data_IF_742640543517
#
_entry.id   IF_742640543517
#
_cell.length_a   1.000
_cell.length_b   1.000
_cell.length_c   1.000
_cell.angle_alpha   90.00
_cell.angle_beta   90.00
_cell.angle_gamma   90.00
#
_symmetry.space_group_name_H-M   'P 1'
#
loop_
_entity.id
_entity.type
_entity.pdbx_description
1 polymer ?
#
# COMPACT_ATOMS: atom_id res chain seq x y z
N UNK A 1 -57.75 -31.10 -62.98
CA UNK A 1 -56.64 -30.92 -62.20
C UNK A 1 -55.61 -30.48 -63.48
N UNK A 2 -55.42 -29.27 -63.37
CA UNK A 2 -54.36 -28.68 -64.17
C UNK A 2 -53.07 -27.69 -62.92
N UNK A 3 -51.85 -27.85 -63.29
CA UNK A 3 -50.54 -27.59 -62.10
C UNK A 3 -50.75 -26.12 -61.72
N UNK A 4 -50.97 -25.47 -61.05
CA UNK A 4 -50.52 -24.29 -61.00
C UNK A 4 -48.56 -23.60 -60.91
N UNK A 5 -48.74 -23.69 -62.06
CA UNK A 5 -47.07 -23.39 -62.36
C UNK A 5 -46.77 -21.93 -61.91
N UNK A 6 -46.02 -21.66 -60.98
CA UNK A 6 -45.68 -20.39 -60.30
C UNK A 6 -44.49 -19.80 -61.83
N UNK A 7 -45.35 -18.68 -61.88
CA UNK A 7 -44.51 -17.42 -62.86
C UNK A 7 -42.63 -17.13 -62.85
N UNK A 8 -41.92 -16.82 -63.37
CA UNK A 8 -40.34 -16.76 -62.80
C UNK A 8 -40.43 -15.39 -62.21
N UNK A 9 -41.26 -13.94 -62.15
CA UNK A 9 -41.61 -13.47 -61.29
C UNK A 9 -41.53 -13.92 -59.70
N UNK A 10 -42.92 -14.66 -60.09
CA UNK A 10 -43.17 -15.10 -58.62
C UNK A 10 -42.28 -16.06 -57.62
N UNK A 11 -41.67 -16.96 -58.50
CA UNK A 11 -40.39 -17.15 -58.08
C UNK A 11 -39.00 -16.40 -57.84
N UNK A 12 -39.13 -15.92 -58.66
CA UNK A 12 -38.33 -14.63 -58.16
C UNK A 12 -38.49 -13.52 -57.08
N UNK A 13 -39.41 -12.98 -56.70
CA UNK A 13 -40.48 -12.45 -55.65
C UNK A 13 -40.31 -13.58 -54.27
N UNK A 14 -41.09 -14.79 -54.16
CA UNK A 14 -40.04 -16.19 -53.22
C UNK A 14 -38.79 -15.91 -52.77
N UNK A 15 -37.86 -16.03 -53.62
CA UNK A 15 -36.50 -16.00 -53.78
C UNK A 15 -35.96 -14.91 -52.92
N UNK A 16 -36.33 -13.81 -52.96
CA UNK A 16 -36.06 -12.51 -52.62
C UNK A 16 -36.81 -12.44 -51.55
N UNK A 17 -37.85 -12.97 -51.57
CA UNK A 17 -38.55 -12.90 -49.92
C UNK A 17 -37.77 -13.54 -48.69
N UNK A 18 -37.63 -14.43 -49.39
CA UNK A 18 -36.74 -16.18 -48.51
C UNK A 18 -35.03 -15.59 -48.13
N UNK A 19 -34.79 -14.76 -48.93
CA UNK A 19 -33.60 -14.41 -49.21
C UNK A 19 -33.34 -13.35 -48.35
N UNK A 20 -34.52 -12.22 -48.30
CA UNK A 20 -34.53 -11.22 -46.83
C UNK A 20 -34.53 -11.68 -45.76
N UNK A 21 -35.61 -12.77 -45.79
CA UNK A 21 -36.07 -13.35 -44.13
C UNK A 21 -34.67 -14.27 -43.93
N UNK A 22 -33.44 -14.86 -44.81
CA UNK A 22 -32.73 -15.51 -44.42
C UNK A 22 -31.53 -14.77 -44.06
N UNK A 23 -31.44 -13.13 -44.36
CA UNK A 23 -30.66 -12.48 -44.22
C UNK A 23 -30.85 -11.65 -43.13
N UNK A 24 -32.15 -11.11 -42.79
CA UNK A 24 -32.93 -10.88 -41.54
C UNK A 24 -32.88 -12.31 -39.98
N UNK A 25 -32.18 -12.86 -40.52
CA UNK A 25 -31.80 -14.07 -39.39
C UNK A 25 -30.43 -14.65 -38.94
N UNK A 26 -29.39 -13.32 -39.58
CA UNK A 26 -28.30 -13.28 -39.15
C UNK A 26 -28.06 -12.35 -37.55
N UNK A 27 -27.99 -13.89 -37.15
CA UNK A 27 -27.69 -14.16 -35.78
C UNK A 27 -27.89 -12.36 -34.55
N UNK A 28 -29.00 -12.16 -34.09
CA UNK A 28 -29.40 -12.06 -33.27
C UNK A 28 -29.14 -13.39 -31.80
N UNK A 29 -27.56 -13.20 -32.11
CA UNK A 29 -27.62 -14.31 -30.54
C UNK A 29 -27.90 -13.57 -29.36
N UNK A 30 -29.05 -13.43 -28.69
CA UNK A 30 -29.56 -13.00 -27.44
C UNK A 30 -28.50 -12.75 -26.63
N UNK A 31 -28.04 -11.72 -26.55
CA UNK A 31 -26.84 -11.18 -25.17
C UNK A 31 -27.69 -12.00 -24.12
N UNK A 32 -26.72 -13.02 -23.33
CA UNK A 32 -27.49 -13.71 -22.03
C UNK A 32 -27.99 -12.67 -21.61
N UNK A 33 -29.17 -12.64 -21.18
CA UNK A 33 -29.65 -11.16 -20.43
C UNK A 33 -29.23 -12.16 -19.02
N UNK A 34 -28.41 -11.90 -18.70
CA UNK A 34 -27.82 -11.68 -17.07
C UNK A 34 -28.80 -11.69 -16.01
N UNK A 35 -29.36 -12.37 -15.60
CA UNK A 35 -30.64 -12.47 -14.38
C UNK A 35 -30.38 -11.06 -13.64
N UNK A 36 -31.70 -10.63 -13.35
CA UNK A 36 -31.08 -9.35 -12.43
C UNK A 36 -30.80 -9.45 -11.53
N UNK A 37 -30.70 -10.85 -10.74
CA UNK A 37 -30.36 -11.57 -9.45
C UNK A 37 -28.63 -11.70 -9.64
N UNK A 38 -28.18 -11.83 -10.73
CA UNK A 38 -27.35 -11.95 -10.85
C UNK A 38 -26.17 -10.55 -10.75
N UNK A 39 -27.00 -9.29 -11.71
CA UNK A 39 -26.15 -8.19 -11.16
C UNK A 39 -26.47 -7.53 -10.13
N UNK A 40 -27.49 -7.72 -9.52
CA UNK A 40 -27.79 -7.48 -8.15
C UNK A 40 -26.90 -8.01 -6.99
N UNK A 41 -26.42 -9.38 -7.03
CA UNK A 41 -25.34 -9.87 -6.13
C UNK A 41 -24.41 -9.46 -6.81
N UNK A 42 -23.86 -9.13 -7.84
CA UNK A 42 -22.58 -8.48 -8.56
C UNK A 42 -22.38 -7.50 -8.00
N UNK A 43 -23.07 -6.47 -7.52
CA UNK A 43 -23.38 -4.91 -7.00
C UNK A 43 -23.19 -4.96 -5.31
N UNK A 44 -23.79 -6.17 -4.98
CA UNK A 44 -23.54 -6.42 -3.52
C UNK A 44 -21.87 -6.80 -2.97
N UNK A 45 -21.86 -7.42 -3.90
CA UNK A 45 -20.45 -7.85 -3.61
C UNK A 45 -19.22 -6.68 -4.16
N UNK A 46 -19.34 -6.09 -4.94
CA UNK A 46 -18.69 -4.91 -4.95
C UNK A 46 -19.01 -3.84 -3.99
N UNK A 47 -19.56 -3.90 -3.51
CA UNK A 47 -20.17 -2.70 -2.20
C UNK A 47 -19.21 -3.52 -1.04
N UNK A 48 -19.46 -4.50 -0.73
CA UNK A 48 -18.73 -5.50 0.22
C UNK A 48 -17.48 -5.17 -0.08
N UNK A 49 -16.77 -5.41 -1.20
CA UNK A 49 -15.17 -5.50 -1.75
C UNK A 49 -14.89 -4.15 -1.14
N UNK A 50 -15.72 -3.10 -1.53
CA UNK A 50 -15.14 -1.49 -1.45
C UNK A 50 -14.83 -1.36 -0.11
N UNK A 51 -15.96 -1.66 1.00
CA UNK A 51 -16.49 -1.22 1.87
C UNK A 51 -15.22 -2.05 3.23
N UNK A 52 -14.74 -3.10 2.59
CA UNK A 52 -13.87 -3.93 3.41
C UNK A 52 -12.38 -3.54 3.17
N UNK A 53 -12.20 -2.78 1.75
CA UNK A 53 -11.29 -2.14 1.86
C UNK A 53 -10.66 -1.52 2.34
N UNK A 54 -12.00 -0.11 2.12
CA UNK A 54 -12.27 1.23 2.94
C UNK A 54 -11.77 0.98 4.67
N UNK A 55 -12.29 0.04 4.82
CA UNK A 55 -11.90 -0.51 6.85
C UNK A 55 -10.81 -0.61 7.04
N UNK A 56 -10.39 -1.18 6.08
CA UNK A 56 -8.19 -2.03 6.05
C UNK A 56 -7.82 -0.50 5.72
N UNK A 57 -8.46 0.38 5.24
CA UNK A 57 -7.12 1.30 4.91
C UNK A 57 -7.26 2.83 5.93
N UNK A 58 -8.82 2.46 6.69
CA UNK A 58 -8.84 3.40 8.21
C UNK A 58 -8.18 2.86 9.39
N UNK A 59 -8.15 1.30 9.25
CA UNK A 59 -7.22 0.56 10.43
C UNK A 59 -5.37 1.44 10.10
N UNK A 60 -5.43 0.92 8.91
CA UNK A 60 -3.56 1.49 8.49
C UNK A 60 -3.87 3.01 8.69
N UNK A 61 -4.63 3.80 8.07
CA UNK A 61 -3.77 5.40 8.59
C UNK A 61 -3.74 5.07 10.01
N UNK A 62 -4.76 4.21 11.42
CA UNK A 62 -4.62 4.72 12.54
C UNK A 62 -3.78 4.07 13.25
N UNK A 63 -2.87 2.93 12.82
CA UNK A 63 -1.88 2.56 12.48
C UNK A 63 -0.70 3.00 12.65
N UNK A 64 -0.75 4.18 11.08
CA UNK A 64 0.15 5.16 10.89
C UNK A 64 0.42 6.36 12.14
N UNK A 65 -0.55 6.81 12.39
CA UNK A 65 -1.13 8.01 13.13
C UNK A 65 -0.45 7.31 14.50
N UNK A 66 0.02 6.37 15.15
CA UNK A 66 0.20 6.36 16.49
C UNK A 66 2.03 6.68 16.67
N UNK A 67 3.11 6.27 15.33
CA UNK A 67 4.20 6.86 15.38
C UNK A 67 4.20 7.96 14.93
N UNK A 68 2.93 8.77 14.79
CA UNK A 68 3.23 10.51 14.46
C UNK A 68 2.94 11.09 15.49
N UNK A 69 2.07 10.81 16.55
CA UNK A 69 1.43 11.80 17.42
C UNK A 69 1.82 11.12 18.99
N UNK A 70 2.99 10.00 18.71
CA UNK A 70 3.52 9.23 20.34
C UNK A 70 4.71 8.66 19.66
N UNK A 71 6.03 8.98 19.32
CA UNK A 71 6.65 8.33 19.03
C UNK A 71 7.51 7.31 20.13
N UNK A 72 7.50 7.99 20.75
CA UNK A 72 8.12 7.14 22.46
C UNK A 72 6.82 6.09 22.77
N UNK A 73 5.79 6.17 22.19
CA UNK A 73 4.94 4.92 23.01
C UNK A 73 4.55 4.05 21.48
N UNK A 74 4.76 4.59 20.34
CA UNK A 74 5.10 3.20 18.97
C UNK A 74 5.86 2.79 19.30
N UNK A 75 7.34 2.66 19.49
CA UNK A 75 8.54 2.23 19.87
C UNK A 75 7.82 0.94 21.02
N UNK A 76 7.38 1.46 22.29
CA UNK A 76 6.50 0.84 23.49
C UNK A 76 5.74 -0.49 22.75
N UNK A 77 4.72 -0.56 21.96
CA UNK A 77 3.79 -1.00 21.68
C UNK A 77 3.99 -1.91 20.17
N UNK A 78 4.87 -1.43 19.10
CA UNK A 78 5.31 -2.07 18.41
C UNK A 78 6.44 -2.70 18.51
N UNK A 79 7.49 -2.66 19.23
CA UNK A 79 8.60 -2.92 19.69
C UNK A 79 9.89 -2.83 18.53
N UNK A 80 9.35 -1.92 17.28
CA UNK A 80 10.19 -1.50 16.16
C UNK A 80 10.32 -0.05 16.04
N UNK A 81 11.02 0.24 15.44
CA UNK A 81 11.06 1.72 14.63
C UNK A 81 11.69 1.49 13.49
N UNK A 82 11.99 2.57 12.71
CA UNK A 82 12.41 3.13 11.52
C UNK A 82 12.65 4.30 11.66
N UNK A 83 13.93 4.55 11.71
CA UNK A 83 14.72 6.16 11.32
C UNK A 83 15.28 6.01 10.58
N UNK A 84 15.91 7.28 9.97
CA UNK A 84 17.14 7.91 9.34
C UNK A 84 18.23 7.99 9.89
N UNK A 85 19.53 6.85 9.29
CA UNK A 85 20.51 6.52 9.83
C UNK A 85 21.63 6.97 8.74
N UNK A 86 22.92 7.33 9.42
CA UNK A 86 24.24 7.29 8.25
C UNK A 86 24.62 6.11 8.70
N UNK A 87 24.78 5.37 7.41
CA UNK A 87 25.28 3.82 8.20
C UNK A 87 26.30 4.01 8.24
N UNK A 88 27.77 2.28 8.84
CA UNK A 88 29.13 2.76 9.25
C UNK A 88 29.88 2.06 7.74
N UNK A 89 29.24 2.13 6.38
CA UNK A 89 30.30 1.76 5.70
C UNK A 89 30.04 2.55 4.38
N UNK A 90 30.14 4.12 4.79
CA UNK A 90 30.87 5.06 3.90
C UNK A 90 31.86 5.85 4.35
N UNK A 91 32.50 6.06 3.82
CA UNK A 91 33.46 7.20 3.72
C UNK A 91 32.77 8.42 4.13
N UNK A 92 33.54 9.04 5.17
CA UNK A 92 33.09 10.12 5.75
C UNK A 92 33.51 11.39 4.84
N UNK A 93 33.14 11.50 3.95
CA UNK A 93 33.19 12.45 2.82
C UNK A 93 32.55 13.74 3.46
N UNK A 94 32.16 14.43 2.13
CA UNK A 94 31.70 16.25 2.40
C UNK A 94 30.08 15.70 1.92
N UNK A 95 29.52 14.78 1.32
CA UNK A 95 27.86 14.26 1.24
C UNK A 95 28.01 12.84 2.30
N UNK A 96 27.50 13.04 3.30
CA UNK A 96 26.73 11.87 4.06
C UNK A 96 25.17 11.60 3.80
N UNK A 97 24.86 10.48 2.73
CA UNK A 97 23.79 9.62 2.94
C UNK A 97 23.20 8.44 4.30
N UNK A 98 22.11 9.23 3.95
CA UNK A 98 21.71 8.74 5.14
C UNK A 98 20.28 7.08 4.67
N UNK A 99 20.16 6.08 4.83
CA UNK A 99 19.48 5.64 4.87
C UNK A 99 18.55 5.13 5.98
N UNK A 100 16.69 4.73 5.47
CA UNK A 100 15.95 4.48 6.69
C UNK A 100 16.55 2.69 6.94
N UNK A 101 16.38 2.99 8.32
CA UNK A 101 16.98 1.36 8.76
C UNK A 101 15.82 1.37 10.10
N UNK A 102 15.46 -0.21 10.24
CA UNK A 102 14.99 -0.62 10.65
C UNK A 102 15.29 -0.77 12.63
N UNK A 103 15.03 -0.27 13.18
CA UNK A 103 15.65 -0.24 14.38
C UNK A 103 14.65 -1.32 15.65
N UNK A 104 14.70 -1.65 16.97
CA UNK A 104 14.61 -2.28 18.47
C UNK A 104 14.91 -1.61 19.13
N UNK A 105 14.25 -1.25 20.48
CA UNK A 105 14.38 -0.64 21.39
C UNK A 105 15.97 -1.92 22.08
N UNK A 106 17.15 -1.01 22.59
CA UNK A 106 18.32 -1.40 23.42
C UNK A 106 17.98 -2.66 24.35
N UNK A 107 18.52 -3.71 23.95
CA UNK A 107 18.50 -4.43 25.45
C UNK A 107 20.10 -5.34 25.37
N UNK A 108 20.99 -5.74 26.42
CA UNK A 108 22.04 -6.31 26.90
C UNK A 108 21.85 -7.59 26.56
N UNK A 109 20.83 -8.31 26.74
CA UNK A 109 20.68 -9.63 27.21
C UNK A 109 20.49 -10.26 25.39
N UNK A 110 20.36 -9.40 24.40
CA UNK A 110 19.61 -9.33 22.46
C UNK A 110 21.07 -9.05 21.62
N UNK A 111 22.58 -8.44 22.62
CA UNK A 111 23.39 -8.16 21.55
C UNK A 111 23.99 -8.31 22.16
N UNK A 112 25.61 -8.54 20.89
CA UNK A 112 26.66 -9.22 21.01
C UNK A 112 27.86 -8.56 20.28
N UNK A 113 29.52 -8.73 20.19
CA UNK A 113 30.09 -8.18 19.71
C UNK A 113 29.98 -8.23 18.02
N UNK A 114 30.16 -7.37 17.35
CA UNK A 114 30.22 -7.66 15.54
C UNK A 114 28.30 -7.57 15.18
N UNK A 115 27.42 -6.99 16.59
CA UNK A 115 26.31 -6.63 16.03
C UNK A 115 26.09 -5.13 15.72
N UNK A 116 25.06 -4.82 14.85
CA UNK A 116 25.39 -2.75 14.49
C UNK A 116 24.16 -2.79 16.04
N UNK A 117 24.60 -1.05 16.28
CA UNK A 117 23.44 -0.31 17.11
C UNK A 117 23.42 0.62 16.24
N UNK A 118 22.93 1.50 17.01
CA UNK A 118 22.42 3.03 15.93
C UNK A 118 22.22 4.58 17.37
N UNK A 119 23.34 5.06 17.15
CA UNK A 119 23.79 6.06 18.21
C UNK A 119 22.84 7.81 17.45
N UNK A 120 22.35 8.01 18.38
CA UNK A 120 22.12 9.42 18.37
C UNK A 120 23.04 10.87 18.13
N UNK A 121 23.03 11.73 17.77
CA UNK A 121 23.39 12.87 17.69
C UNK A 121 25.13 13.09 17.89
N UNK A 122 25.66 12.53 17.30
CA UNK A 122 27.11 12.04 17.15
C UNK A 122 27.56 13.20 16.09
N UNK A 123 28.58 13.60 16.37
CA UNK A 123 29.92 15.15 15.60
C UNK A 123 29.16 15.94 15.59
N UNK A 124 27.89 16.57 16.48
CA UNK A 124 27.34 17.35 17.11
C UNK A 124 26.35 17.43 15.24
N UNK A 125 25.86 16.17 14.97
CA UNK A 125 24.43 16.29 14.14
C UNK A 125 22.97 15.98 14.68
N UNK A 126 22.66 16.02 14.06
CA UNK A 126 20.58 15.88 14.38
C UNK A 126 20.31 14.45 13.82
N UNK A 127 21.42 13.86 13.69
CA UNK A 127 21.03 12.48 12.29
C UNK A 127 21.44 10.90 13.74
N UNK A 128 20.69 10.05 13.30
CA UNK A 128 21.18 8.65 13.84
C UNK A 128 22.77 8.47 13.07
N UNK A 129 22.99 7.13 13.90
CA UNK A 129 24.61 6.76 12.96
C UNK A 129 24.29 5.31 13.26
N UNK A 130 24.84 4.52 12.45
CA UNK A 130 25.26 2.69 12.31
C UNK A 130 26.22 2.82 12.82
N UNK A 131 26.44 1.77 14.27
CA UNK A 131 28.35 1.71 14.72
C UNK A 131 27.98 0.02 14.79
N UNK A 132 29.12 -0.61 14.95
CA UNK A 132 29.28 -2.17 15.22
C UNK A 132 29.69 -2.06 16.65
N UNK A 133 29.49 -3.06 17.32
CA UNK A 133 29.90 -3.08 18.73
C UNK A 133 30.93 -4.44 18.41
N UNK A 134 32.54 -3.71 18.89
CA UNK A 134 33.50 -3.93 19.30
C UNK A 134 33.65 -4.66 20.77
N UNK A 135 32.89 -3.73 21.88
CA UNK A 135 33.34 -4.71 23.10
C UNK A 135 32.11 -4.11 24.12
N UNK A 136 32.08 -5.24 25.30
CA UNK A 136 31.22 -4.46 25.98
C UNK A 136 31.49 -4.70 27.31
N UNK A 137 31.20 -4.31 28.25
CA UNK A 137 31.39 -4.05 29.57
C UNK A 137 30.23 -3.88 30.13
N UNK A 138 29.78 -5.41 30.50
CA UNK A 138 28.66 -5.54 31.65
C UNK A 138 28.96 -4.69 33.08
N UNK A 139 30.17 -4.47 33.59
CA UNK A 139 30.14 -3.90 34.96
C UNK A 139 29.83 -1.99 34.90
N UNK A 140 30.28 -1.42 34.12
CA UNK A 140 29.95 0.24 33.91
C UNK A 140 28.72 0.20 33.11
N UNK A 141 28.35 -0.89 32.48
CA UNK A 141 27.05 -0.44 31.86
C UNK A 141 27.20 0.34 30.29
N UNK A 142 28.00 -0.19 30.05
CA UNK A 142 28.70 0.68 28.29
C UNK A 142 29.03 -0.20 27.24
N UNK A 143 28.58 -0.06 26.38
CA UNK A 143 29.47 -0.46 24.77
C UNK A 143 30.58 0.10 24.79
N UNK A 144 31.21 -0.09 23.28
CA UNK A 144 32.62 0.13 22.87
C UNK A 144 32.15 0.15 21.59
N UNK A 145 31.54 0.72 20.78
CA UNK A 145 31.24 0.79 19.66
C UNK A 145 32.04 1.67 18.30
N UNK A 146 32.13 1.35 16.60
CA UNK A 146 33.23 1.74 15.93
C UNK A 146 32.29 2.08 14.56
N UNK A 147 32.34 3.18 13.89
CA UNK A 147 32.15 3.62 12.86
C UNK A 147 33.46 3.30 12.08
N UNK A 148 33.50 2.69 10.74
CA UNK A 148 33.98 1.98 9.83
C UNK A 148 35.67 0.98 10.41
N UNK A 149 35.33 0.43 11.26
CA UNK A 149 35.60 -0.02 12.25
C UNK A 149 37.29 0.94 12.96
N UNK A 150 37.42 1.77 12.48
CA UNK A 150 38.77 2.68 13.46
C UNK A 150 38.29 3.68 14.65
N UNK A 151 37.05 4.21 14.17
CA UNK A 151 36.77 5.39 15.31
C UNK A 151 36.05 5.05 16.33
N UNK A 152 36.67 4.39 17.27
CA UNK A 152 36.25 3.77 18.35
C UNK A 152 35.53 4.58 19.48
N UNK A 153 34.44 4.47 19.73
CA UNK A 153 33.79 5.61 20.89
C UNK A 153 33.20 4.70 22.03
N UNK A 154 32.81 4.81 23.44
CA UNK A 154 32.73 4.61 24.34
C UNK A 154 30.92 4.85 24.74
N UNK A 155 30.00 4.04 25.05
CA UNK A 155 29.01 4.64 24.79
C UNK A 155 27.90 3.70 26.38
N UNK A 156 27.40 4.89 27.18
CA UNK A 156 26.81 4.14 27.59
C UNK A 156 24.99 3.47 27.57
N UNK A 157 24.88 2.29 28.22
CA UNK A 157 23.53 1.39 27.54
C UNK A 157 22.40 2.67 27.44
N UNK A 158 22.40 3.54 28.14
CA UNK A 158 20.95 4.93 27.86
C UNK A 158 21.14 5.76 26.59
N UNK A 159 22.82 5.80 26.37
CA UNK A 159 22.59 6.75 24.94
C UNK A 159 22.32 5.69 23.68
N UNK A 160 22.45 4.38 23.71
CA UNK A 160 22.41 3.55 22.65
C UNK A 160 20.72 3.85 21.84
N UNK A 161 20.38 4.25 21.07
CA UNK A 161 18.89 4.77 20.60
C UNK A 161 18.10 3.24 20.29
N UNK A 162 19.10 2.21 20.03
CA UNK A 162 18.43 0.94 19.68
C UNK A 162 19.53 -0.10 18.70
N UNK A 163 19.15 -1.38 19.13
CA UNK A 163 19.63 -2.36 17.76
C UNK A 163 19.22 -2.22 16.38
N UNK A 164 20.21 -2.36 15.72
CA UNK A 164 19.70 -2.56 14.21
C UNK A 164 19.24 -4.08 13.95
N UNK A 165 18.28 -4.08 13.40
CA UNK A 165 17.38 -5.31 12.58
C UNK A 165 18.06 -5.77 11.28
N UNK A 166 17.55 -4.27 10.66
CA UNK A 166 18.28 -4.57 9.75
C UNK A 166 17.99 -3.00 8.33
N UNK A 167 18.53 -2.95 7.23
CA UNK A 167 18.24 -2.05 6.54
C UNK A 167 16.67 -2.19 5.73
N UNK A 168 15.83 -0.94 5.43
CA UNK A 168 14.45 -0.94 5.61
C UNK A 168 14.09 -1.78 3.89
N UNK A 169 13.25 -2.22 3.61
CA UNK A 169 12.52 -2.47 2.17
C UNK A 169 11.87 -1.50 1.46
N UNK A 170 11.90 -1.61 0.39
CA UNK A 170 10.38 -0.35 0.02
C UNK A 170 9.13 -0.04 0.63
N UNK A 171 8.60 -1.38 1.40
CA UNK A 171 7.72 -1.29 1.86
C UNK A 171 7.59 -0.55 3.06
N UNK A 172 9.25 -0.65 3.94
CA UNK A 172 9.02 -0.23 5.05
C UNK A 172 9.35 1.18 4.88
N UNK A 173 10.04 1.44 3.61
CA UNK A 173 10.04 2.98 3.46
C UNK A 173 9.22 3.74 3.45
N UNK A 174 7.73 3.13 2.46
CA UNK A 174 6.52 3.70 2.71
C UNK A 174 5.77 4.13 3.83
N UNK A 175 5.94 2.90 4.12
CA UNK A 175 5.52 2.94 5.74
C UNK A 175 6.44 3.88 6.96
N UNK A 176 7.55 4.26 7.07
CA UNK A 176 8.01 5.56 7.69
C UNK A 176 7.83 6.65 6.96
N UNK A 177 7.90 7.14 5.71
CA UNK A 177 7.39 8.27 5.05
C UNK A 177 5.69 8.49 5.25
N UNK A 178 4.89 7.48 5.46
CA UNK A 178 3.55 7.82 6.01
C UNK A 178 3.28 8.19 7.52
N UNK A 179 4.54 7.66 8.30
CA UNK A 179 4.94 8.37 9.73
C UNK A 179 5.41 10.10 9.72
N UNK A 180 5.78 10.53 8.54
CA UNK A 180 5.93 11.85 8.90
C UNK A 180 5.03 12.62 8.47
N UNK A 181 5.07 13.56 9.12
CA UNK A 181 3.66 14.64 8.59
C UNK A 181 3.07 14.89 7.34
N UNK A 182 4.04 15.25 6.43
CA UNK A 182 4.25 15.60 5.19
C UNK A 182 3.90 14.47 4.35
N UNK A 183 4.50 12.89 4.87
CA UNK A 183 3.88 11.27 4.04
C UNK A 183 2.55 11.43 4.54
N UNK A 184 2.27 11.95 5.79
CA UNK A 184 0.80 11.35 6.50
C UNK A 184 -0.51 12.05 5.64
N UNK A 185 0.13 13.40 5.81
CA UNK A 185 -1.35 14.17 4.41
C UNK A 185 -1.37 13.47 2.92
N UNK A 186 0.18 13.27 2.66
CA UNK A 186 0.15 12.49 0.86
C UNK A 186 -0.84 11.51 1.27
N UNK A 187 -0.75 10.76 1.76
CA UNK A 187 -1.84 9.05 2.00
C UNK A 187 -3.04 9.37 2.40
N UNK A 188 -3.28 10.60 3.30
CA UNK A 188 -4.67 10.82 3.57
C UNK A 188 -5.00 11.64 1.99
N UNK A 189 -4.49 12.07 1.41
CA UNK A 189 -5.43 13.08 0.50
C UNK A 189 -5.32 11.30 -1.06
N UNK A 190 -4.37 10.44 -1.13
CA UNK A 190 -3.83 9.69 -1.58
C UNK A 190 -5.39 8.82 -1.80
N UNK A 191 -5.29 8.50 0.01
CA UNK A 191 -6.76 7.32 0.14
C UNK A 191 -8.15 8.21 -0.16
N UNK A 192 -8.15 9.66 -0.17
CA UNK A 192 -9.55 10.18 -0.29
C UNK A 192 -9.81 10.01 -1.63
N UNK A 193 -8.72 10.67 -2.74
CA UNK A 193 -8.48 10.59 -4.09
C UNK A 193 -9.29 8.84 -4.78
N UNK A 194 -8.79 8.13 -4.08
CA UNK A 194 -8.77 6.65 -4.77
C UNK A 194 -9.94 6.40 -4.53
N UNK A 195 -10.58 6.40 -2.92
CA UNK A 195 -11.54 5.52 -2.50
C UNK A 195 -13.15 6.25 -2.89
N UNK A 196 -12.55 7.93 -2.79
CA UNK A 196 -13.41 8.78 -3.67
C UNK A 196 -14.09 8.66 -5.11
N UNK A 197 -13.16 8.69 -5.84
CA UNK A 197 -13.09 8.24 -7.18
C UNK A 197 -13.93 6.89 -7.46
N UNK A 198 -13.36 5.69 -6.82
CA UNK A 198 -13.84 4.29 -7.05
C UNK A 198 -15.45 4.40 -6.44
N UNK A 199 -15.89 4.79 -5.25
CA UNK A 199 -17.27 5.00 -4.81
C UNK A 199 -17.84 6.14 -6.36
N UNK A 200 -17.29 7.21 -6.33
CA UNK A 200 -18.56 8.13 -7.57
C UNK A 200 -19.09 7.20 -8.53
N UNK A 201 -18.00 6.51 -9.68
CA UNK A 201 -17.57 6.01 -10.91
C UNK A 201 -18.13 4.22 -10.52
N UNK A 202 -17.55 3.89 -9.54
CA UNK A 202 -18.41 2.40 -9.66
C UNK A 202 -19.14 1.39 -8.66
N UNK A 203 -19.63 2.53 -7.47
CA UNK A 203 -20.24 1.94 -6.16
C UNK A 203 -21.49 2.33 -6.33
N UNK A 204 -21.73 4.39 -6.82
CA UNK A 204 -22.60 4.92 -6.47
C UNK A 204 -23.92 4.47 -7.63
N UNK A 205 -25.04 4.04 -6.88
CA UNK A 205 -25.87 3.93 -7.84
C UNK A 205 -26.51 4.98 -9.13
N UNK A 206 -26.94 5.07 -9.91
CA UNK A 206 -27.39 6.40 -10.55
C UNK A 206 -29.13 6.50 -10.26
N UNK A 207 -29.65 7.59 -9.67
CA UNK A 207 -30.54 8.11 -9.15
C UNK A 207 -31.68 7.75 -10.18
N UNK A 208 -32.47 6.69 -10.27
CA UNK A 208 -33.75 6.44 -11.35
C UNK A 208 -34.39 7.83 -10.73
N UNK A 209 -34.35 8.49 -11.90
CA UNK A 209 -35.82 9.58 -12.37
C UNK A 209 -36.56 8.73 -12.43
N UNK A 210 -37.64 8.34 -11.30
CA UNK A 210 -39.25 7.93 -11.47
C UNK A 210 -39.94 9.61 -12.05
N UNK A 211 -40.10 9.27 -13.56
CA UNK A 211 -40.94 10.16 -14.37
C UNK A 211 -42.23 9.71 -13.57
N UNK A 212 -43.11 9.73 -13.55
CA UNK A 212 -44.34 9.84 -12.78
C UNK A 212 -45.18 10.39 -13.94
N UNK A 213 -45.46 9.66 -14.94
CA UNK A 213 -46.60 10.02 -15.80
C UNK A 213 -47.68 9.64 -15.34
N UNK A 214 -48.76 10.66 -14.69
CA UNK A 214 -50.23 10.20 -14.52
C UNK A 214 -50.73 10.49 -15.65
N UNK A 215 -51.39 9.23 -15.83
CA UNK A 215 -52.45 9.34 -16.43
C UNK A 215 -54.05 10.14 -15.78
#
# INVERSE_FOLDING_TARGET
>A
MLNNFLTTEEILKRIHTSTSTVQAQKTHVPKAVKSQKDVDRKNKIKKIIYFSLLALAIIHIVFVTIPLIAPAGAVNVIGRQYVMAVPNNQELDNELNTKIVQIKPFRIDDVSVGDAVVIYGKFGTNVYWVEEIVAIDYGNQTIDASFDGFLRNTYLYEEVSGTLIRETSLFGTLLFVATQARGYLALLVTYTVIFGTVYYFYIREPKQKNINIKK
#
